data_IF_367518183735
#
_entry.id   IF_367518183735
#
_cell.length_a   1.000
_cell.length_b   1.000
_cell.length_c   1.000
_cell.angle_alpha   90.00
_cell.angle_beta   90.00
_cell.angle_gamma   90.00
#
_symmetry.space_group_name_H-M   'P 1'
#
loop_
_entity.id
_entity.type
_entity.pdbx_description
1 polymer ?
#
# COMPACT_ATOMS: atom_id res chain seq x y z
N UNK A 1 -14.48 13.90 -4.12
CA UNK A 1 -13.03 13.67 -5.59
C UNK A 1 -11.83 12.95 -4.82
N UNK A 2 -11.32 11.86 -4.79
CA UNK A 2 -9.78 11.40 -4.09
C UNK A 2 -8.52 11.74 -4.66
N UNK A 3 -8.11 12.10 -4.11
CA UNK A 3 -6.24 11.90 -4.27
C UNK A 3 -5.57 11.13 -5.03
N UNK A 4 -6.11 10.21 -3.73
CA UNK A 4 -4.90 8.95 -3.46
C UNK A 4 -5.51 7.64 -3.44
N UNK A 5 -5.58 6.42 -4.27
CA UNK A 5 -5.90 5.56 -3.92
C UNK A 5 -5.41 4.35 -3.94
N UNK A 6 -5.95 3.53 -2.86
CA UNK A 6 -4.60 2.73 -2.40
C UNK A 6 -5.31 1.31 -3.16
N UNK A 7 -4.73 0.22 -2.91
CA UNK A 7 -5.13 -1.01 -4.14
C UNK A 7 -4.56 -2.17 -3.19
N UNK A 8 -5.16 -3.28 -2.80
CA UNK A 8 -4.43 -4.41 -2.30
C UNK A 8 -5.34 -5.26 -3.81
N UNK A 9 -4.65 -6.29 -3.80
CA UNK A 9 -4.89 -7.68 -4.85
C UNK A 9 -4.61 -7.51 -6.14
N UNK A 10 -3.89 -6.21 -6.67
CA UNK A 10 -4.28 -6.06 -8.01
C UNK A 10 -4.13 -7.13 -9.10
N UNK A 11 -5.52 -7.30 -10.14
CA UNK A 11 -5.08 -8.42 -10.93
C UNK A 11 -4.09 -7.88 -11.97
N UNK A 12 -2.57 -8.70 -11.36
CA UNK A 12 -1.75 -9.07 -12.33
C UNK A 12 -2.23 -9.69 -13.87
N UNK A 13 -3.08 -9.46 -14.74
CA UNK A 13 -3.68 -9.57 -15.72
C UNK A 13 -3.04 -8.92 -16.64
N UNK A 14 -2.65 -9.57 -18.22
CA UNK A 14 -2.29 -9.14 -19.69
C UNK A 14 -3.70 -7.57 -19.87
N UNK A 15 -2.86 -6.63 -19.69
CA UNK A 15 -3.86 -5.29 -20.00
C UNK A 15 -3.87 -5.24 -21.53
N UNK A 16 -2.92 -5.47 -22.20
CA UNK A 16 -2.78 -5.16 -23.65
C UNK A 16 -1.51 -5.90 -24.36
N UNK A 17 -1.91 -5.93 -25.60
CA UNK A 17 -0.64 -7.09 -26.69
C UNK A 17 -0.31 -5.64 -27.29
N UNK A 18 1.66 -5.56 -27.51
CA UNK A 18 1.14 -4.01 -27.90
C UNK A 18 2.75 -4.45 -29.03
N UNK A 19 2.69 -4.73 -30.43
CA UNK A 19 3.57 -4.62 -31.02
C UNK A 19 5.09 -4.08 -31.18
N UNK A 20 5.64 -5.33 -31.29
CA UNK A 20 7.37 -4.61 -30.70
C UNK A 20 7.99 -4.72 -31.92
N UNK A 21 9.09 -4.41 -32.59
CA UNK A 21 9.90 -4.62 -33.56
C UNK A 21 10.62 -5.85 -33.69
N UNK A 22 10.63 -6.63 -32.98
CA UNK A 22 11.14 -7.53 -32.29
C UNK A 22 10.35 -8.64 -32.21
N UNK A 23 8.59 -8.96 -32.44
CA UNK A 23 7.63 -9.58 -32.13
C UNK A 23 6.28 -8.94 -32.87
N UNK A 24 6.47 -9.50 -34.04
CA UNK A 24 4.62 -9.17 -34.93
C UNK A 24 3.43 -9.76 -34.16
N UNK A 25 4.01 -10.47 -33.39
CA UNK A 25 2.32 -10.96 -32.30
C UNK A 25 2.22 -10.15 -31.34
N UNK A 26 3.19 -9.17 -30.50
CA UNK A 26 2.89 -8.39 -29.79
C UNK A 26 3.35 -8.95 -28.40
N UNK A 27 4.03 -8.15 -27.77
CA UNK A 27 4.70 -8.17 -26.48
C UNK A 27 3.48 -7.91 -25.28
N UNK A 28 3.33 -9.38 -24.49
CA UNK A 28 2.13 -8.84 -23.38
C UNK A 28 2.55 -8.10 -22.43
N UNK A 29 1.64 -6.61 -22.14
CA UNK A 29 1.52 -5.20 -21.41
C UNK A 29 1.37 -6.25 -20.12
N UNK A 30 1.66 -6.81 -19.10
CA UNK A 30 1.07 -6.90 -17.64
C UNK A 30 1.46 -5.75 -17.01
N UNK A 31 0.12 -5.03 -16.09
CA UNK A 31 0.74 -4.20 -15.20
C UNK A 31 -0.73 -3.74 -14.73
N UNK A 32 -0.36 -2.94 -13.98
CA UNK A 32 -2.13 -2.40 -13.56
C UNK A 32 -2.22 -1.04 -14.41
N UNK A 33 -3.92 -0.66 -14.87
CA UNK A 33 -4.36 0.17 -15.60
C UNK A 33 -3.98 1.43 -15.68
N UNK A 34 -3.04 2.40 -16.88
CA UNK A 34 -2.46 3.54 -16.82
C UNK A 34 -3.16 4.37 -17.88
N UNK A 35 -3.90 5.03 -16.67
CA UNK A 35 -4.60 6.95 -17.19
C UNK A 35 -3.64 7.51 -17.08
N UNK A 36 -3.94 9.28 -17.25
CA UNK A 36 -2.53 10.12 -18.30
C UNK A 36 -2.75 10.71 -16.80
N UNK A 37 -3.99 11.31 -16.08
CA UNK A 37 -3.87 11.95 -14.52
C UNK A 37 -3.19 11.08 -13.57
N UNK A 38 -2.86 10.41 -13.30
CA UNK A 38 -2.38 9.76 -12.12
C UNK A 38 -0.94 9.02 -12.61
N UNK A 39 0.05 8.88 -11.32
CA UNK A 39 1.08 8.36 -10.76
C UNK A 39 0.42 7.21 -10.48
N UNK A 40 1.60 6.20 -10.91
CA UNK A 40 1.85 5.07 -10.50
C UNK A 40 2.79 4.51 -9.33
N UNK A 41 2.14 4.30 -8.14
CA UNK A 41 3.32 3.96 -7.11
C UNK A 41 3.15 1.99 -6.69
N UNK A 42 4.15 1.75 -7.49
CA UNK A 42 4.27 0.12 -7.43
C UNK A 42 5.37 -0.61 -7.19
N UNK A 43 5.89 -1.42 -6.61
CA UNK A 43 6.97 -2.19 -6.58
C UNK A 43 7.09 -2.86 -7.87
N UNK A 44 8.40 -2.90 -8.18
CA UNK A 44 8.39 -3.92 -9.50
C UNK A 44 8.31 -5.12 -9.40
N UNK A 45 7.75 -6.10 -10.20
CA UNK A 45 7.95 -7.74 -9.80
C UNK A 45 9.27 -8.05 -9.37
N UNK A 46 9.54 -8.88 -8.55
CA UNK A 46 10.63 -9.62 -7.99
C UNK A 46 10.79 -11.13 -7.39
N UNK A 47 11.09 -11.86 -7.82
CA UNK A 47 11.30 -13.03 -7.73
C UNK A 47 10.64 -14.14 -8.13
N UNK A 48 9.77 -13.48 -9.09
CA UNK A 48 8.29 -14.67 -9.86
C UNK A 48 7.81 -14.11 -8.54
N UNK A 49 7.35 -13.45 -8.22
CA UNK A 49 6.58 -12.56 -6.56
C UNK A 49 5.81 -10.89 -7.63
N UNK A 50 4.30 -10.73 -7.91
CA UNK A 50 3.79 -9.60 -8.00
C UNK A 50 3.89 -9.33 -7.18
N UNK A 51 3.94 -7.76 -6.76
CA UNK A 51 3.40 -7.74 -5.42
C UNK A 51 1.92 -7.32 -4.83
N UNK A 52 1.04 -7.54 -3.98
CA UNK A 52 0.14 -7.72 -3.76
C UNK A 52 -0.64 -6.13 -3.65
N UNK A 53 0.21 -5.25 -3.62
CA UNK A 53 0.23 -3.69 -3.08
C UNK A 53 0.31 -2.64 -4.46
N UNK A 54 -0.68 -1.90 -4.47
CA UNK A 54 -0.07 -0.64 -5.27
C UNK A 54 -1.00 0.74 -5.14
N UNK A 55 -0.42 2.23 -4.91
CA UNK A 55 -1.03 3.66 -5.33
C UNK A 55 -1.03 3.73 -6.19
N UNK A 56 -2.25 4.97 -6.63
CA UNK A 56 -2.06 5.92 -7.56
C UNK A 56 -2.39 7.33 -6.65
N UNK A 57 -1.40 7.86 -6.99
CA UNK A 57 -1.33 9.74 -7.00
C UNK A 57 -1.61 10.59 -7.52
N UNK A 58 -3.07 11.18 -7.41
CA UNK A 58 -3.00 12.10 -9.23
C UNK A 58 -2.22 12.64 -8.94
N UNK A 59 -2.33 13.51 -10.40
CA UNK A 59 -0.89 14.12 -10.43
C UNK A 59 -1.66 15.77 -10.47
N UNK A 60 -2.13 16.41 -9.69
CA UNK A 60 -2.42 17.67 -9.25
C UNK A 60 -1.66 17.70 -7.47
N UNK A 61 -1.10 15.90 -6.94
CA UNK A 61 -0.44 15.99 -6.34
C UNK A 61 1.19 16.06 -6.40
N UNK A 62 1.24 16.04 -8.03
CA UNK A 62 2.70 15.80 -8.55
C UNK A 62 3.72 16.85 -8.02
N UNK A 63 3.18 17.94 -7.31
CA UNK A 63 4.07 18.97 -6.76
C UNK A 63 4.23 19.04 -5.33
N UNK A 64 4.29 17.61 -4.33
CA UNK A 64 4.32 17.27 -3.26
C UNK A 64 5.23 16.34 -3.55
N UNK A 65 6.07 16.05 -4.63
CA UNK A 65 6.95 14.79 -5.09
C UNK A 65 6.63 13.64 -4.50
N UNK A 66 5.24 12.85 -4.39
CA UNK A 66 5.01 12.01 -4.03
C UNK A 66 5.94 10.57 -4.34
N UNK A 67 6.47 9.87 -3.40
CA UNK A 67 7.67 8.81 -3.06
C UNK A 67 7.51 7.65 -2.66
N UNK A 68 7.70 6.27 -3.20
CA UNK A 68 7.16 5.24 -2.72
C UNK A 68 8.75 4.64 -1.73
N UNK A 69 8.34 4.98 -0.38
CA UNK A 69 9.83 4.97 0.73
C UNK A 69 10.07 3.22 0.83
N UNK A 70 10.44 2.39 0.15
CA UNK A 70 11.26 1.28 0.25
C UNK A 70 12.63 1.22 1.15
N UNK A 71 12.93 2.23 1.48
CA UNK A 71 14.27 2.54 2.03
C UNK A 71 13.52 2.65 3.95
N UNK A 72 12.30 2.53 4.31
CA UNK A 72 11.81 2.34 5.76
C UNK A 72 11.41 1.35 5.97
N UNK A 73 10.89 0.42 4.75
CA UNK A 73 10.39 -0.89 4.93
C UNK A 73 9.74 -1.58 3.37
N UNK A 74 10.37 -2.86 3.51
CA UNK A 74 10.50 -2.85 1.95
C UNK A 74 9.85 -4.49 1.50
N UNK A 75 8.67 -4.93 2.00
CA UNK A 75 7.62 -5.99 1.72
C UNK A 75 6.52 -5.32 0.62
N UNK A 76 6.31 -7.29 0.14
CA UNK A 76 5.69 -6.66 -0.85
C UNK A 76 3.93 -6.64 -0.72
N UNK A 77 3.48 -6.54 0.34
CA UNK A 77 2.07 -6.41 1.16
C UNK A 77 1.90 -4.82 1.66
N UNK A 78 3.23 -4.42 1.67
CA UNK A 78 3.42 -2.87 2.30
C UNK A 78 4.03 -1.91 1.37
N UNK A 79 2.89 -0.71 1.41
CA UNK A 79 3.53 0.76 0.58
C UNK A 79 3.81 2.01 1.63
N UNK A 80 4.71 2.33 1.85
CA UNK A 80 4.58 3.75 2.73
C UNK A 80 4.75 5.21 0.97
N UNK A 81 3.78 5.66 0.86
CA UNK A 81 3.71 6.62 0.49
C UNK A 81 4.26 8.16 1.35
N UNK A 82 5.60 8.80 0.72
CA UNK A 82 6.03 10.39 1.14
C UNK A 82 5.15 11.31 -0.15
N UNK A 83 4.80 12.16 1.28
CA UNK A 83 4.22 13.64 0.37
C UNK A 83 5.29 14.79 0.96
N UNK A 84 6.16 15.46 0.62
CA UNK A 84 6.72 16.98 0.38
C UNK A 84 5.64 17.67 1.05
N UNK A 85 4.98 18.27 2.27
CA UNK A 85 4.25 19.45 2.22
C UNK A 85 4.71 20.58 2.73
N UNK A 86 4.47 21.95 2.53
CA UNK A 86 4.88 23.45 3.00
C UNK A 86 4.96 23.26 4.45
N UNK A 87 4.17 22.12 5.21
CA UNK A 87 5.03 21.78 6.73
C UNK A 87 5.80 20.91 6.82
N UNK A 88 6.59 20.47 6.08
CA UNK A 88 7.03 19.09 6.15
C UNK A 88 7.13 17.91 5.55
N UNK A 89 7.27 16.29 5.87
CA UNK A 89 6.72 15.64 4.99
C UNK A 89 5.72 14.75 5.95
N UNK A 90 5.10 14.39 5.02
CA UNK A 90 3.56 13.12 5.54
C UNK A 90 4.08 11.97 5.01
N UNK A 91 4.02 10.75 5.80
CA UNK A 91 3.87 9.29 5.48
C UNK A 91 2.48 8.41 5.40
N UNK A 92 1.84 8.13 4.25
CA UNK A 92 0.71 7.27 4.30
C UNK A 92 1.41 6.06 4.23
N UNK A 93 0.35 4.72 5.21
CA UNK A 93 0.73 3.63 5.05
C UNK A 93 -0.46 3.06 4.06
N UNK A 94 0.10 2.45 2.94
CA UNK A 94 -1.14 1.04 2.66
C UNK A 94 -0.74 -0.46 2.90
N UNK A 95 -1.47 -1.08 3.61
CA UNK A 95 -1.43 -2.09 3.99
C UNK A 95 -2.06 -3.74 3.32
N UNK A 96 -1.21 -4.60 2.81
CA UNK A 96 -2.59 -5.73 2.82
C UNK A 96 -1.86 -6.70 3.87
N UNK A 97 -2.67 -7.69 4.35
CA UNK A 97 -2.41 -8.93 5.60
C UNK A 97 -2.74 -9.80 4.84
N UNK A 98 -1.95 -10.65 4.83
CA UNK A 98 -2.14 -12.01 4.51
C UNK A 98 -2.52 -13.11 5.40
N UNK A 99 -3.38 -14.07 5.61
CA UNK A 99 -3.87 -15.48 6.47
C UNK A 99 -2.84 -15.01 7.57
N UNK A 100 -1.69 -15.25 7.72
CA UNK A 100 -0.41 -15.48 8.32
C UNK A 100 -0.39 -14.10 9.35
N UNK A 101 -1.22 -12.99 8.68
CA UNK A 101 -0.69 -11.74 9.18
C UNK A 101 0.80 -11.18 9.39
N UNK A 102 1.51 -11.97 8.42
CA UNK A 102 2.88 -11.47 7.82
C UNK A 102 3.36 -10.00 7.93
N UNK A 103 3.05 -9.05 7.48
CA UNK A 103 2.60 -7.72 6.70
C UNK A 103 2.22 -6.92 8.28
N UNK A 104 1.19 -7.39 9.48
CA UNK A 104 1.15 -6.92 11.04
C UNK A 104 2.19 -7.11 11.46
N UNK A 105 2.29 -8.65 11.52
CA UNK A 105 3.38 -9.11 12.23
C UNK A 105 4.96 -7.99 12.09
N UNK A 106 5.73 -7.97 10.88
CA UNK A 106 6.71 -7.46 10.55
C UNK A 106 6.73 -6.09 11.08
N UNK A 107 5.36 -5.16 11.28
CA UNK A 107 4.88 -3.92 10.89
C UNK A 107 5.30 -3.59 12.87
N UNK A 108 4.49 -4.75 13.94
CA UNK A 108 4.91 -4.52 15.05
C UNK A 108 6.19 -4.82 15.47
N UNK A 109 7.23 -5.81 14.58
CA UNK A 109 8.19 -5.56 15.17
C UNK A 109 8.97 -4.61 14.88
N UNK A 110 8.91 -3.99 13.82
CA UNK A 110 9.67 -2.70 13.14
C UNK A 110 9.28 -1.81 13.71
N UNK A 111 8.20 -1.16 14.71
CA UNK A 111 7.30 -0.11 15.14
C UNK A 111 8.20 0.57 15.47
N UNK A 112 9.53 0.61 16.46
CA UNK A 112 9.81 2.19 16.97
C UNK A 112 11.14 2.59 16.34
N UNK A 113 11.27 1.59 14.47
CA UNK A 113 11.64 2.68 13.14
C UNK A 113 10.83 3.18 12.55
N UNK A 114 9.72 2.83 12.48
CA UNK A 114 8.60 3.55 11.85
C UNK A 114 8.47 4.57 11.96
N UNK A 115 8.73 5.40 11.10
CA UNK A 115 7.96 6.82 10.72
C UNK A 115 6.81 7.38 11.40
N UNK A 116 6.12 8.63 12.07
CA UNK A 116 4.96 8.57 12.43
C UNK A 116 4.13 8.80 10.65
N UNK A 117 2.86 8.22 10.45
CA UNK A 117 2.16 7.96 9.96
C UNK A 117 0.85 9.01 9.88
N UNK A 118 0.53 9.97 8.97
CA UNK A 118 -1.49 10.37 8.56
C UNK A 118 -1.96 9.85 8.51
N UNK A 119 -1.95 9.02 7.97
CA UNK A 119 -2.90 7.60 7.19
C UNK A 119 -2.32 6.05 7.74
N UNK A 120 -3.40 5.39 7.82
CA UNK A 120 -2.82 4.01 7.47
C UNK A 120 -4.42 3.41 7.16
N UNK A 121 -4.54 2.51 6.17
CA UNK A 121 -5.63 1.57 5.55
C UNK A 121 -5.25 0.66 4.48
N UNK A 122 -6.22 -0.55 4.20
CA UNK A 122 -5.98 -1.30 3.35
C UNK A 122 -7.07 -2.85 3.80
N UNK A 123 -6.58 -3.73 3.59
CA UNK A 123 -6.99 -4.67 4.19
C UNK A 123 -6.16 -5.62 5.20
N UNK A 124 -6.72 -5.65 6.15
CA UNK A 124 -6.24 -6.24 7.51
C UNK A 124 -5.96 -7.60 7.81
N UNK A 125 -7.23 -8.29 6.97
CA UNK A 125 -7.86 -9.28 6.89
C UNK A 125 -8.17 -9.86 8.44
N UNK A 126 -8.47 -8.69 9.55
CA UNK A 126 -8.52 -8.90 10.91
C UNK A 126 -10.15 -8.40 10.78
N UNK A 127 -10.71 -8.65 12.08
CA UNK A 127 -11.88 -8.40 12.73
C UNK A 127 -11.56 -7.80 14.33
N UNK A 128 -12.27 -6.62 14.32
CA UNK A 128 -12.28 -6.06 15.63
C UNK A 128 -13.86 -5.00 16.02
N UNK A 129 -13.78 -5.33 17.21
CA UNK A 129 -15.20 -4.56 17.22
C UNK A 129 -15.09 -3.42 17.60
N UNK A 130 -14.33 -2.19 17.37
CA UNK A 130 -13.69 -1.01 17.21
C UNK A 130 -14.39 -1.16 16.03
N UNK A 131 -14.31 -1.63 14.37
CA UNK A 131 -14.60 -1.20 13.27
C UNK A 131 -15.70 -2.63 12.87
N UNK A 132 -16.12 -3.29 13.30
CA UNK A 132 -17.11 -4.71 12.97
C UNK A 132 -17.63 -5.00 14.39
N UNK A 133 -18.43 -4.18 14.68
CA UNK A 133 -19.74 -4.36 15.80
C UNK A 133 -20.53 -5.93 16.28
N UNK A 134 -20.58 -6.61 14.75
CA UNK A 134 -20.90 -8.00 14.78
C UNK A 134 -19.86 -8.80 15.40
N UNK A 135 -18.90 -8.31 15.56
CA UNK A 135 -17.21 -9.42 16.07
C UNK A 135 -17.45 -9.36 17.31
N UNK A 136 -17.32 -11.06 17.64
CA UNK A 136 -17.78 -11.47 19.03
C UNK A 136 -16.21 -11.91 20.12
N UNK A 137 -15.36 -11.76 18.67
CA UNK A 137 -13.80 -12.25 19.64
C UNK A 137 -13.07 -11.17 18.95
N UNK A 138 -12.04 -10.54 20.03
CA UNK A 138 -11.07 -9.66 19.78
C UNK A 138 -9.89 -10.86 19.37
N UNK A 139 -9.72 -11.35 17.91
CA UNK A 139 -8.30 -11.62 17.68
C UNK A 139 -6.87 -10.84 18.02
N UNK A 140 -6.26 -11.53 18.72
CA UNK A 140 -4.85 -10.79 19.40
C UNK A 140 -4.23 -10.07 18.26
N UNK A 141 -4.34 -10.03 16.80
CA UNK A 141 -3.78 -9.34 15.42
C UNK A 141 -4.46 -8.35 15.82
N UNK A 142 -5.77 -8.01 15.97
CA UNK A 142 -6.38 -6.80 15.79
C UNK A 142 -6.06 -6.02 16.50
N UNK A 143 -6.08 -6.44 17.82
CA UNK A 143 -5.36 -5.47 19.11
C UNK A 143 -3.52 -5.27 18.60
N UNK A 144 -2.94 -6.04 18.31
CA UNK A 144 -1.84 -5.52 17.79
C UNK A 144 -1.55 -4.56 16.81
N UNK A 145 -2.41 -4.82 15.84
CA UNK A 145 -2.90 -3.63 15.05
C UNK A 145 -3.34 -1.88 15.59
N UNK A 146 -4.39 -2.15 16.66
CA UNK A 146 -3.96 -1.10 17.40
C UNK A 146 -3.20 -0.46 18.27
N UNK A 147 -2.55 -1.17 18.93
CA UNK A 147 -1.19 -0.58 19.78
C UNK A 147 -0.66 0.11 18.16
N UNK A 148 -0.38 -0.63 17.34
CA UNK A 148 0.72 -0.52 16.10
C UNK A 148 0.21 1.18 16.01
N UNK A 149 -0.91 1.13 15.43
CA UNK A 149 -1.15 2.46 14.94
C UNK A 149 -0.88 3.48 16.21
N UNK A 150 -1.40 3.30 17.45
CA UNK A 150 -1.23 4.67 18.50
C UNK A 150 0.72 4.37 18.63
N UNK A 151 1.41 3.86 18.49
CA UNK A 151 2.69 3.62 18.90
C UNK A 151 3.61 5.16 16.89
N UNK A 152 2.55 4.46 15.73
CA UNK A 152 3.17 5.11 15.00
C UNK A 152 2.16 7.29 14.29
N UNK A 153 1.59 7.20 15.90
CA UNK A 153 0.82 8.36 15.61
C UNK A 153 -0.16 8.34 15.06
N UNK A 154 -1.38 7.47 15.23
CA UNK A 154 -2.77 7.11 14.76
C UNK A 154 -3.74 7.43 15.71
N UNK A 155 -4.93 7.71 15.32
CA UNK A 155 -5.86 7.40 15.94
C UNK A 155 -6.98 7.03 15.06
N UNK A 156 -7.88 5.93 15.77
CA UNK A 156 -9.06 5.69 14.90
C UNK A 156 -10.25 6.68 14.90
N UNK A 157 -10.69 7.00 13.81
CA UNK A 157 -11.42 7.91 12.82
C UNK A 157 -12.98 7.41 12.76
#
# INVERSE_FOLDING_TARGET
MYDILFFQEPPWRIIRQMVSTTSTEGDDVVGAPKHPDWLYMVRLPSGGQNPCIMAYVHRRLAILHPSMRRDIIDHHDLLVLLLFTPCGTVNLLNVYSDDAHTAINLLCQEADQLPAFIYMGGDFNCHSEVWDSSCTSHPLVAQRLLELASDVGLEWA
#
